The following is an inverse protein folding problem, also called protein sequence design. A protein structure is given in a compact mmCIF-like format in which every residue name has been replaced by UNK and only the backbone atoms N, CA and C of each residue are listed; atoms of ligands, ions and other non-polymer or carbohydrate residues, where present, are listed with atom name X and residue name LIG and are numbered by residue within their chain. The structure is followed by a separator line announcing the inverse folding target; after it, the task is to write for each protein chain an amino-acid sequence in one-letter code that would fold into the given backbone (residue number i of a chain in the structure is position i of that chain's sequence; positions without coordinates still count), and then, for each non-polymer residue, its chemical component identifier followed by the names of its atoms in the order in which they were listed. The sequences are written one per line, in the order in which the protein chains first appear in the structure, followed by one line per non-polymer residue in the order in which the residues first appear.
data_IF_777591117769
#
_entry.id   IF_777591117769
#
_cell.length_a   1.000
_cell.length_b   1.000
_cell.length_c   1.000
_cell.angle_alpha   90.00
_cell.angle_beta   90.00
_cell.angle_gamma   90.00
#
_symmetry.space_group_name_H-M   'P 1'
#
loop_
_entity.id
_entity.type
_entity.pdbx_description
1 polymer ?
#
# COMPACT_ATOMS: atom_id res chain seq x y z
N UNK A 1 -1.00 -10.03 -9.78
CA UNK A 1 -1.50 -11.38 -9.37
C UNK A 1 -0.64 -11.01 -8.11
N UNK A 2 -0.99 -11.14 -6.97
CA UNK A 2 -0.02 -11.75 -5.46
C UNK A 2 -0.49 -12.80 -5.33
N UNK A 3 0.27 -13.53 -5.43
CA UNK A 3 0.00 -15.03 -5.23
C UNK A 3 -0.02 -15.09 -3.37
N UNK A 4 -1.23 -15.39 -2.69
CA UNK A 4 -1.29 -15.33 -1.21
C UNK A 4 -0.47 -16.72 -0.88
N UNK A 5 0.41 -17.19 0.27
CA UNK A 5 0.60 -18.21 1.07
C UNK A 5 -0.93 -18.69 1.33
N UNK A 6 -1.13 -19.63 2.09
CA UNK A 6 -2.62 -20.09 2.33
C UNK A 6 -2.37 -19.25 3.88
N UNK A 7 -1.65 -18.96 4.35
CA UNK A 7 -1.58 -18.07 5.96
C UNK A 7 -2.21 -16.73 5.40
N UNK A 8 -1.87 -16.31 4.77
CA UNK A 8 -2.40 -15.08 3.87
C UNK A 8 -4.12 -14.43 4.56
N UNK A 9 -4.17 -13.52 4.66
CA UNK A 9 -5.55 -12.77 4.96
C UNK A 9 -6.11 -12.82 3.14
N UNK A 10 -7.27 -12.80 3.07
CA UNK A 10 -8.61 -12.92 2.00
C UNK A 10 -8.02 -11.26 1.23
N UNK A 11 -7.30 -11.56 0.25
CA UNK A 11 -6.63 -10.65 -0.57
C UNK A 11 -6.94 -10.00 -2.18
N UNK A 12 -7.81 -9.18 -1.95
CA UNK A 12 -8.41 -8.62 -3.10
C UNK A 12 -8.56 -6.93 -3.11
N UNK A 13 -8.32 -6.00 -2.81
CA UNK A 13 -9.22 -5.10 -3.09
C UNK A 13 -9.42 -4.55 -4.86
N UNK A 14 -10.60 -4.50 -4.68
CA UNK A 14 -11.15 -3.70 -6.11
C UNK A 14 -11.75 -2.60 -6.20
N UNK A 15 -11.33 -1.84 -6.98
CA UNK A 15 -12.64 -0.13 -6.99
C UNK A 15 -13.83 -0.91 -8.17
N UNK A 16 -14.67 -0.74 -7.44
CA UNK A 16 -16.11 -1.22 -8.08
C UNK A 16 -16.45 0.03 -7.93
N UNK A 17 -17.58 0.38 -9.03
CA UNK A 17 -18.90 1.31 -9.11
C UNK A 17 -18.21 3.41 -9.34
N UNK A 18 -17.27 3.48 -10.01
CA UNK A 18 -17.36 4.92 -10.28
C UNK A 18 -16.55 5.59 -8.84
N UNK A 19 -16.83 4.70 -7.76
CA UNK A 19 -15.74 5.42 -6.64
C UNK A 19 -15.18 5.12 -6.52
N UNK A 20 -13.78 5.38 -6.13
CA UNK A 20 -12.35 4.69 -5.26
C UNK A 20 -13.13 4.31 -4.06
N UNK A 21 -13.45 2.99 -3.72
CA UNK A 21 -13.86 2.72 -2.18
C UNK A 21 -12.74 1.24 -1.94
N UNK A 22 -12.35 0.62 -1.00
CA UNK A 22 -11.80 -0.12 -0.47
C UNK A 22 -12.75 -1.61 -0.36
N UNK A 23 -12.73 -2.78 -0.64
CA UNK A 23 -13.26 -3.84 -0.87
C UNK A 23 -12.16 -4.66 -0.40
N UNK A 24 -12.51 -5.63 0.07
CA UNK A 24 -11.54 -7.47 0.95
C UNK A 24 -12.98 -8.08 0.11
N UNK A 25 -11.78 -9.08 -0.19
CA UNK A 25 -12.98 -10.24 -1.05
C UNK A 25 -12.37 -11.42 -0.23
N UNK A 26 -12.95 -12.88 -0.12
CA UNK A 26 -12.39 -14.04 0.53
C UNK A 26 -11.48 -14.79 -0.51
N UNK A 27 -10.44 -15.26 -0.58
CA UNK A 27 -10.31 -15.95 -1.28
C UNK A 27 -9.25 -17.40 -0.96
N UNK A 28 -9.86 -18.33 -1.74
CA UNK A 28 -9.89 -18.30 -2.99
C UNK A 28 -11.65 -18.43 -3.80
N UNK A 29 -12.78 -18.39 -2.31
CA UNK A 29 -13.91 -18.29 -2.52
C UNK A 29 -14.56 -16.59 -3.27
N UNK A 30 -14.03 -16.84 -4.21
CA UNK A 30 -14.07 -14.92 -4.64
C UNK A 30 -16.24 -14.42 -5.39
N UNK A 31 -16.62 -15.31 -5.11
CA UNK A 31 -18.09 -15.16 -5.53
C UNK A 31 -18.70 -14.71 -4.23
N UNK A 32 -17.78 -14.66 -2.91
CA UNK A 32 -18.66 -14.17 -1.82
C UNK A 32 -18.60 -12.35 -1.99
N UNK A 33 -20.12 -11.88 -1.45
CA UNK A 33 -20.13 -10.61 -1.55
C UNK A 33 -18.80 -9.72 -1.06
N UNK A 34 -18.26 -8.63 -1.32
CA UNK A 34 -16.96 -8.31 -0.82
C UNK A 34 -17.28 -7.23 0.68
N UNK A 35 -16.43 -7.30 1.57
CA UNK A 35 -16.35 -6.62 2.43
C UNK A 35 -15.83 -4.98 2.07
N UNK A 36 -16.84 -3.90 2.14
CA UNK A 36 -16.37 -2.38 2.36
C UNK A 36 -15.63 -2.21 3.65
N UNK A 37 -14.21 -1.98 3.19
CA UNK A 37 -13.02 -1.68 4.27
C UNK A 37 -13.26 0.52 4.54
N UNK A 38 -13.77 1.07 3.33
CA UNK A 38 -13.38 2.33 3.05
C UNK A 38 -14.57 2.70 3.16
N UNK A 39 -14.56 3.77 4.22
CA UNK A 39 -15.83 4.84 4.19
C UNK A 39 -15.87 5.96 3.31
N UNK A 40 -15.13 6.38 3.59
CA UNK A 40 -15.46 8.10 2.63
C UNK A 40 -14.25 8.00 1.30
N UNK A 41 -14.05 7.41 0.85
CA UNK A 41 -13.06 6.70 -0.67
C UNK A 41 -11.80 6.31 0.23
N UNK A 42 -10.83 5.28 -0.69
CA UNK A 42 -10.23 4.77 -0.08
C UNK A 42 -9.10 4.00 -1.49
N UNK A 43 -7.59 4.28 -1.83
CA UNK A 43 -6.73 3.82 -2.55
C UNK A 43 -5.84 3.22 -1.78
N UNK A 44 -4.55 2.94 -2.88
CA UNK A 44 -3.53 2.24 -2.50
C UNK A 44 -3.15 1.61 -1.30
N UNK A 45 -4.18 0.38 -1.05
CA UNK A 45 -4.79 -0.46 0.18
C UNK A 45 -2.88 -1.63 0.52
N UNK A 46 -2.77 -1.88 1.54
CA UNK A 46 -1.66 -2.39 1.77
C UNK A 46 -1.92 -3.02 3.38
N UNK A 47 -1.89 -4.37 3.27
CA UNK A 47 -2.10 -5.48 4.55
C UNK A 47 -0.88 -5.27 5.48
N UNK A 48 -0.88 -5.53 6.26
CA UNK A 48 -0.16 -5.32 7.47
C UNK A 48 0.58 -6.19 7.61
N UNK A 49 1.95 -7.05 7.91
CA UNK A 49 2.27 -8.12 8.50
C UNK A 49 1.99 -8.87 8.83
N UNK A 50 1.35 -8.72 9.63
CA UNK A 50 0.16 -9.56 10.69
C UNK A 50 -1.24 -9.67 10.43
N UNK A 51 -1.37 -9.00 9.35
CA UNK A 51 -2.91 -9.67 8.58
C UNK A 51 -3.81 -9.01 9.72
N UNK A 52 -4.16 -8.14 10.87
CA UNK A 52 -4.81 -7.17 11.37
C UNK A 52 -4.66 -6.34 11.27
N UNK A 53 -4.49 -5.65 10.70
CA UNK A 53 -4.81 -4.16 10.04
C UNK A 53 -4.77 -3.93 8.40
N UNK A 54 -5.69 -3.08 7.56
CA UNK A 54 -4.81 -2.88 6.29
C UNK A 54 -4.89 -1.15 6.25
N UNK A 55 -4.02 -1.25 5.92
CA UNK A 55 -3.70 0.48 5.66
C UNK A 55 -4.35 0.97 3.79
N UNK A 56 -4.67 1.78 3.68
CA UNK A 56 -5.09 2.52 2.78
C UNK A 56 -5.17 4.18 2.81
N UNK A 57 -5.17 5.12 1.45
CA UNK A 57 -5.26 6.42 1.26
C UNK A 57 -6.36 6.66 1.11
N UNK A 58 -7.06 7.68 2.25
CA UNK A 58 -8.12 8.33 1.86
C UNK A 58 -8.88 9.51 0.96
N UNK A 59 -9.49 10.13 0.55
CA UNK A 59 -9.86 11.33 -0.51
C UNK A 59 -9.40 12.70 0.38
N UNK A 60 -9.28 12.38 1.62
CA UNK A 60 -8.38 13.58 2.36
C UNK A 60 -6.47 13.55 2.19
N UNK A 61 -6.29 12.48 1.46
CA UNK A 61 -4.73 12.66 1.61
C UNK A 61 -4.26 12.36 3.01
N UNK A 62 -4.95 11.47 3.57
CA UNK A 62 -4.49 10.61 4.81
C UNK A 62 -4.39 9.34 4.35
N UNK A 63 -3.42 8.34 5.57
CA UNK A 63 -3.70 6.80 5.67
C UNK A 63 -3.68 6.67 6.79
N UNK A 64 -4.78 6.12 6.43
CA UNK A 64 -5.89 5.28 7.37
C UNK A 64 -5.59 3.97 7.74
N UNK A 65 -5.48 3.23 8.54
CA UNK A 65 -5.51 2.06 9.42
C UNK A 65 -6.75 1.18 9.80
N UNK A 66 -7.49 0.34 9.24
CA UNK A 66 -8.37 -0.18 9.55
C UNK A 66 -8.23 -1.52 10.52
N UNK A 67 -8.33 -1.69 11.22
CA UNK A 67 -8.63 -3.00 12.04
C UNK A 67 -9.41 -4.05 11.92
N UNK A 68 -8.65 -5.52 11.53
CA UNK A 68 -9.79 -6.22 10.88
C UNK A 68 -9.45 -7.78 11.53
N UNK A 69 -10.55 -8.77 11.93
CA UNK A 69 -11.19 -9.55 12.65
C UNK A 69 -11.72 -10.58 11.96
N UNK A 70 -11.22 -11.97 11.68
CA UNK A 70 -11.59 -13.32 11.30
C UNK A 70 -10.69 -13.21 9.98
N UNK A 71 -11.05 -14.87 9.40
CA UNK A 71 -10.76 -15.09 8.17
C UNK A 71 -11.82 -15.50 7.96
N UNK A 72 -12.87 -16.25 8.51
CA UNK A 72 -14.14 -16.81 7.88
C UNK A 72 -15.10 -15.69 7.91
N UNK A 73 -14.88 -15.15 9.27
CA UNK A 73 -15.76 -14.19 9.09
C UNK A 73 -15.37 -13.20 9.50
N UNK A 74 -15.05 -12.18 8.64
CA UNK A 74 -14.28 -11.14 8.18
C UNK A 74 -15.21 -9.71 9.00
N UNK A 75 -14.78 -9.24 9.95
CA UNK A 75 -15.01 -8.44 10.50
C UNK A 75 -13.80 -7.00 10.15
N UNK A 76 -14.83 -5.64 9.94
CA UNK A 76 -14.27 -4.67 9.47
C UNK A 76 -14.50 -3.89 10.92
N UNK A 77 -13.20 -3.10 11.78
CA UNK A 77 -13.26 -2.52 12.92
C UNK A 77 -13.18 -1.51 12.93
N UNK A 78 -12.35 -0.51 13.87
CA UNK A 78 -12.09 0.50 14.00
C UNK A 78 -11.13 1.29 12.77
N UNK A 79 -11.24 2.62 12.23
CA UNK A 79 -10.91 2.94 11.73
C UNK A 79 -10.38 4.42 12.53
N UNK A 80 -8.53 4.56 12.03
CA UNK A 80 -7.52 5.38 12.65
C UNK A 80 -6.78 6.02 11.15
N UNK A 81 -7.00 7.15 11.21
CA UNK A 81 -6.21 8.08 10.68
C UNK A 81 -4.90 8.09 11.31
N UNK A 82 -4.37 7.95 10.62
CA UNK A 82 -2.36 7.92 11.10
C UNK A 82 -1.74 9.27 10.56
N UNK A 83 -1.29 9.49 9.32
CA UNK A 83 -1.28 11.16 8.65
C UNK A 83 -1.19 11.45 7.29
N UNK A 84 -0.81 12.48 7.41
CA UNK A 84 -1.48 12.64 5.30
C UNK A 84 -0.01 12.45 4.89
N UNK A 85 -0.51 12.17 3.51
CA UNK A 85 0.24 11.89 2.71
C UNK A 85 0.44 12.35 1.47
N UNK A 86 -0.10 14.30 1.66
CA UNK A 86 0.29 15.21 0.73
C UNK A 86 2.10 15.46 0.37
N UNK A 87 2.49 15.26 1.11
CA UNK A 87 4.34 15.15 1.10
C UNK A 87 4.85 14.40 -0.17
N UNK A 88 4.09 13.15 0.17
CA UNK A 88 4.39 11.80 -0.76
C UNK A 88 4.20 11.95 -2.15
N UNK A 89 4.85 11.15 -2.50
CA UNK A 89 4.27 10.88 -4.24
C UNK A 89 3.38 9.34 -3.99
N UNK A 90 2.09 9.94 -4.23
CA UNK A 90 0.76 8.64 -4.51
C UNK A 90 0.60 8.85 -6.26
N UNK A 91 0.49 7.69 -6.81
CA UNK A 91 0.24 7.17 -7.56
C UNK A 91 -1.65 6.40 -7.64
N UNK A 92 -2.14 6.93 -8.57
CA UNK A 92 -3.30 6.01 -8.49
C UNK A 92 -3.00 4.95 -9.12
N UNK A 93 -3.61 4.05 -8.47
CA UNK A 93 -3.13 2.43 -9.64
C UNK A 93 -2.10 1.49 -9.31
N UNK A 94 -1.21 2.49 -8.71
CA UNK A 94 -0.19 1.55 -8.01
C UNK A 94 0.16 1.61 -6.69
N UNK A 95 0.41 0.61 -6.09
CA UNK A 95 1.05 1.17 -4.43
C UNK A 95 2.39 1.64 -4.65
N UNK A 96 2.19 2.98 -4.03
CA UNK A 96 3.79 3.99 -4.02
C UNK A 96 4.46 3.89 -2.63
N UNK A 97 4.07 3.23 -1.50
CA UNK A 97 4.41 3.40 -0.37
C UNK A 97 4.59 1.58 -0.01
N UNK A 98 4.84 0.70 0.74
CA UNK A 98 5.38 -0.09 1.57
C UNK A 98 5.33 -0.54 3.37
N UNK A 99 4.89 -1.24 3.48
CA UNK A 99 4.78 -1.59 5.50
C UNK A 99 5.90 -2.02 5.96
N UNK A 100 6.49 -1.50 6.63
CA UNK A 100 7.55 -2.12 7.39
C UNK A 100 6.96 -3.24 8.37
N UNK A 101 8.04 -4.68 8.20
CA UNK A 101 7.72 -5.95 9.14
C UNK A 101 6.91 -4.90 10.59
N UNK A 102 7.19 -4.23 11.39
CA UNK A 102 6.63 -3.76 12.55
C UNK A 102 5.72 -3.49 12.50
N UNK A 103 4.72 -3.18 11.30
CA UNK A 103 3.76 -2.78 11.18
C UNK A 103 3.42 -1.53 11.62
N UNK A 104 4.65 -0.71 11.90
CA UNK A 104 3.93 0.75 12.21
C UNK A 104 5.15 1.62 11.47
N UNK A 105 6.48 1.62 11.03
CA UNK A 105 6.48 2.32 9.76
C UNK A 105 6.08 1.87 8.35
N UNK A 106 6.66 2.87 7.85
CA UNK A 106 6.00 3.07 6.45
C UNK A 106 7.21 3.52 5.40
N UNK A 107 7.98 2.71 4.48
CA UNK A 107 8.52 3.57 3.38
C UNK A 107 7.88 4.21 2.28
N UNK A 108 7.94 5.39 2.04
CA UNK A 108 7.62 6.31 1.47
C UNK A 108 8.35 7.59 0.31
N UNK A 109 7.69 7.69 -0.99
CA UNK A 109 8.36 7.98 -1.34
C UNK A 109 8.31 9.70 -1.64
N UNK A 110 9.20 10.35 -1.06
CA UNK A 110 8.69 11.93 -0.82
C UNK A 110 8.86 12.46 -2.41
N UNK A 111 7.77 13.71 -2.41
CA UNK A 111 7.90 14.65 -3.99
C UNK A 111 9.11 15.38 -3.58
N UNK A 112 9.94 15.35 -4.63
CA UNK A 112 10.99 16.49 -4.80
C UNK A 112 10.38 18.00 -4.51
N UNK A 113 10.76 18.98 -3.50
CA UNK A 113 10.81 19.88 -3.68
C UNK A 113 11.13 21.25 -4.69
N UNK A 114 11.61 20.27 -5.55
CA UNK A 114 12.66 21.50 -6.59
C UNK A 114 11.93 21.72 -7.44
N UNK A 115 11.52 23.40 -7.55
CA UNK A 115 11.16 23.20 -9.11
C UNK A 115 12.06 23.18 -10.40
N UNK A 116 11.58 22.01 -10.91
CA UNK A 116 11.33 22.94 -12.63
C UNK A 116 12.83 22.16 -13.25
N UNK A 117 13.81 22.15 -12.79
CA UNK A 117 14.98 22.36 -14.20
C UNK A 117 15.14 20.76 -14.22
N UNK A 118 15.04 19.71 -13.23
CA UNK A 118 15.84 18.58 -12.95
C UNK A 118 14.27 17.70 -13.54
N UNK A 119 13.07 18.19 -13.69
CA UNK A 119 11.74 17.66 -13.59
C UNK A 119 12.12 17.15 -15.60
N UNK A 120 12.95 17.17 -15.87
CA UNK A 120 13.02 16.90 -17.53
C UNK A 120 14.57 15.79 -17.81
N UNK A 121 14.57 15.65 -16.66
CA UNK A 121 16.38 14.46 -17.02
C UNK A 121 15.79 13.29 -16.80
N UNK A 122 15.90 12.39 -17.56
CA UNK A 122 15.63 10.88 -17.36
C UNK A 122 16.87 10.67 -17.09
N UNK A 123 17.33 9.97 -15.84
CA UNK A 123 18.64 9.36 -15.62
C UNK A 123 18.18 7.52 -15.73
N UNK A 124 19.28 6.94 -16.89
CA UNK A 124 19.30 6.22 -16.77
C UNK A 124 20.54 5.16 -16.00
N UNK A 125 20.63 4.39 -15.06
CA UNK A 125 21.92 3.35 -14.67
C UNK A 125 21.81 2.63 -15.37
N UNK A 126 22.95 1.92 -16.43
CA UNK A 126 23.65 0.97 -16.46
C UNK A 126 23.98 0.22 -15.75
N UNK A 127 24.46 -0.85 -16.11
CA UNK A 127 25.07 -1.83 -14.72
C UNK A 127 25.10 -1.75 -13.46
N UNK A 128 23.97 -0.74 -12.68
CA UNK A 128 23.88 -0.86 -11.46
C UNK A 128 24.35 -1.93 -11.01
N UNK A 129 24.55 -3.27 -10.85
CA UNK A 129 24.76 -4.19 -10.19
C UNK A 129 26.43 -4.47 -10.19
N UNK A 130 26.82 -4.08 -10.68
CA UNK A 130 28.36 -4.19 -10.83
C UNK A 130 28.91 -2.91 -9.52
N UNK A 131 27.85 -1.46 -9.95
CA UNK A 131 28.14 -0.16 -8.84
C UNK A 131 27.48 -0.83 -7.35
N UNK A 132 26.94 -1.61 -7.62
CA UNK A 132 26.42 -2.11 -6.00
C UNK A 132 27.19 -3.06 -5.65
N UNK A 133 27.87 -4.62 -6.59
CA UNK A 133 29.23 -4.99 -5.90
C UNK A 133 30.13 -4.23 -4.94
N UNK A 134 30.52 -3.22 -6.19
CA UNK A 134 31.75 -2.60 -5.80
C UNK A 134 31.64 -1.72 -4.32
N UNK A 135 30.29 -0.74 -4.13
CA UNK A 135 30.00 -0.64 -3.01
C UNK A 135 30.00 -1.16 -1.77
N UNK A 136 29.42 -2.70 -2.01
CA UNK A 136 29.77 -3.31 -0.63
C UNK A 136 30.33 -4.06 -0.55
N UNK A 137 31.61 -4.59 -1.39
CA UNK A 137 32.72 -4.42 -1.22
C UNK A 137 33.79 -3.61 -0.40
N UNK A 138 33.49 -2.48 -0.68
CA UNK A 138 33.97 -1.57 0.04
C UNK A 138 33.80 -1.23 1.61
N UNK A 139 32.56 -1.25 1.92
CA UNK A 139 31.82 -1.42 3.12
C UNK A 139 31.94 -2.20 4.28
N UNK A 140 33.30 -3.49 4.01
CA UNK A 140 33.37 -4.02 4.70
C UNK A 140 35.31 -4.15 5.26
#
# INVERSE_FOLDING_TARGET
MAAGNADSPPTGVSVESGKDEGYVRPFPETSRAPWQVSAAGGSNPAWSHSGRELFYVDRADSLVTVSVMGTTDFQVGARRTLFSTRPFLLLPYHRTFDVFPDDQSFLMLKRPLTSSSDANRLTVVLNWFNELEAKVRQGR
#
